data_IF_564449683518
#
_entry.id   IF_564449683518
#
_cell.length_a   1.000
_cell.length_b   1.000
_cell.length_c   1.000
_cell.angle_alpha   90.00
_cell.angle_beta   90.00
_cell.angle_gamma   90.00
#
_symmetry.space_group_name_H-M   'P 1'
#
loop_
_entity.id
_entity.type
_entity.pdbx_description
1 polymer ?
#
# COMPACT_ATOMS: atom_id res chain seq x y z
N UNK A 1 -2.94 23.81 -10.85
CA UNK A 1 -4.01 23.51 -9.92
C UNK A 1 -4.22 21.73 -10.04
N UNK A 2 -4.13 21.41 -8.53
CA UNK A 2 -3.85 19.66 -9.03
C UNK A 2 -5.56 19.29 -8.83
N UNK A 3 -5.98 18.90 -9.51
CA UNK A 3 -7.15 18.36 -9.28
C UNK A 3 -7.79 17.58 -7.92
N UNK A 4 -8.36 17.82 -7.19
CA UNK A 4 -8.86 17.36 -5.93
C UNK A 4 -10.72 16.54 -6.72
N UNK A 5 -10.58 15.27 -6.24
CA UNK A 5 -11.71 14.84 -6.23
C UNK A 5 -13.01 15.53 -5.47
N UNK A 6 -14.20 14.90 -5.88
CA UNK A 6 -15.33 15.80 -5.00
C UNK A 6 -15.23 15.39 -3.87
N UNK A 7 -15.00 14.26 -2.98
CA UNK A 7 -14.84 14.50 -1.81
C UNK A 7 -13.09 15.16 -1.19
N UNK A 8 -12.55 15.42 -1.79
CA UNK A 8 -10.86 16.22 -1.69
C UNK A 8 -9.86 15.77 -1.28
N UNK A 9 -10.42 14.53 -1.88
CA UNK A 9 -8.63 13.63 -1.90
C UNK A 9 -7.82 14.35 -3.16
N UNK A 10 -6.69 14.21 -2.56
CA UNK A 10 -5.50 14.34 -4.01
C UNK A 10 -4.72 13.43 -4.17
N UNK A 11 -4.49 12.34 -3.51
CA UNK A 11 -3.77 10.79 -3.64
C UNK A 11 -4.63 9.60 -3.89
N UNK A 12 -4.09 8.91 -4.31
CA UNK A 12 -4.69 7.53 -4.73
C UNK A 12 -3.39 6.37 -3.82
N UNK A 13 -3.86 5.38 -2.94
CA UNK A 13 -3.28 4.49 -2.68
C UNK A 13 -3.73 3.13 -3.07
N UNK A 14 -2.93 2.36 -4.08
CA UNK A 14 -3.57 1.22 -4.73
C UNK A 14 -2.51 0.07 -4.08
N UNK A 15 -3.59 -0.41 -3.63
CA UNK A 15 -2.40 -1.72 -2.93
C UNK A 15 -3.28 -3.14 -3.83
N UNK A 16 -2.35 -3.92 -4.03
CA UNK A 16 -2.85 -5.23 -5.04
C UNK A 16 -2.28 -6.41 -4.29
N UNK A 17 -2.80 -7.37 -3.78
CA UNK A 17 -2.63 -8.70 -3.62
C UNK A 17 -3.38 -9.42 -4.08
N UNK A 18 -2.57 -11.08 -4.17
CA UNK A 18 -2.93 -12.18 -4.93
C UNK A 18 -4.50 -12.24 -4.02
N UNK A 19 -4.91 -12.17 -3.10
CA UNK A 19 -5.81 -13.05 -2.51
C UNK A 19 -7.03 -12.16 -2.36
N UNK A 20 -7.00 -10.81 -2.20
CA UNK A 20 -7.63 -9.75 -2.41
C UNK A 20 -8.28 -9.05 -3.73
N UNK A 21 -7.31 -8.85 -4.36
CA UNK A 21 -7.31 -8.91 -5.61
C UNK A 21 -6.65 -7.29 -5.91
N UNK A 22 -7.41 -5.93 -6.00
CA UNK A 22 -6.83 -4.86 -6.07
C UNK A 22 -8.11 -3.66 -5.30
N UNK A 23 -7.25 -3.28 -4.17
CA UNK A 23 -8.15 -2.26 -3.17
C UNK A 23 -7.64 -0.61 -3.19
N UNK A 24 -8.14 0.10 -3.42
CA UNK A 24 -8.07 1.72 -3.91
C UNK A 24 -8.43 2.55 -2.82
N UNK A 25 -7.71 3.19 -2.37
CA UNK A 25 -7.66 4.19 -1.49
C UNK A 25 -7.47 5.86 -1.50
N UNK A 26 -9.17 6.52 -1.18
CA UNK A 26 -8.75 8.00 -1.55
C UNK A 26 -7.91 8.59 0.07
N UNK A 27 -6.84 8.97 0.03
CA UNK A 27 -6.00 9.85 0.63
C UNK A 27 -6.23 11.14 0.40
N UNK A 28 -6.62 12.25 1.03
CA UNK A 28 -6.71 13.83 1.58
C UNK A 28 -4.99 14.07 1.64
N UNK A 29 -4.14 13.87 2.42
CA UNK A 29 -3.02 14.05 2.23
C UNK A 29 -2.20 12.54 2.17
N UNK A 30 -0.47 12.68 2.04
CA UNK A 30 0.26 11.86 1.83
C UNK A 30 0.45 11.14 3.29
N UNK A 31 0.11 12.09 4.46
CA UNK A 31 0.80 11.53 5.38
C UNK A 31 -0.26 10.25 6.30
N UNK A 32 -1.73 10.36 5.30
CA UNK A 32 -2.53 9.18 5.64
C UNK A 32 -2.32 7.97 5.54
N UNK A 33 -1.15 7.59 4.07
CA UNK A 33 -1.04 6.50 3.53
C UNK A 33 -0.49 5.50 4.65
N UNK A 34 0.62 5.92 5.56
CA UNK A 34 0.70 5.24 6.78
C UNK A 34 -0.54 4.37 7.54
N UNK A 35 -1.11 5.30 8.01
CA UNK A 35 -2.26 4.44 8.87
C UNK A 35 -3.34 3.48 7.94
N UNK A 36 -3.38 4.23 6.68
CA UNK A 36 -4.30 3.51 5.55
C UNK A 36 -3.67 2.16 5.46
N UNK A 37 -2.27 1.75 5.29
CA UNK A 37 -1.55 0.57 4.80
C UNK A 37 -1.37 -0.22 5.90
N UNK A 38 -1.51 0.02 7.59
CA UNK A 38 -1.29 -0.84 8.49
C UNK A 38 -2.94 -1.16 8.51
N UNK A 39 -3.72 -0.33 8.69
CA UNK A 39 -5.31 -0.74 8.59
C UNK A 39 -5.32 -1.55 7.38
N UNK A 40 -5.26 -1.30 6.16
CA UNK A 40 -5.65 -2.78 5.02
C UNK A 40 -4.87 -3.87 5.53
N UNK A 41 -3.55 -3.79 6.04
CA UNK A 41 -2.82 -5.41 6.20
C UNK A 41 -3.16 -6.19 7.53
N UNK A 42 -3.60 -5.20 8.53
CA UNK A 42 -4.69 -6.16 9.62
C UNK A 42 -5.94 -6.91 9.43
N UNK A 43 -6.53 -5.87 8.19
CA UNK A 43 -7.50 -6.02 7.90
C UNK A 43 -7.63 -7.51 6.93
N UNK A 44 -6.71 -7.32 5.78
CA UNK A 44 -6.16 -8.35 4.80
C UNK A 44 -5.80 -9.71 6.04
N UNK A 45 -5.11 -9.11 6.91
CA UNK A 45 -4.35 -11.11 7.52
C UNK A 45 -5.62 -11.33 8.69
N UNK A 46 -6.81 -10.72 9.05
CA UNK A 46 -8.12 -10.91 9.60
C UNK A 46 -8.83 -11.98 9.02
N UNK A 47 -8.96 -11.30 7.36
CA UNK A 47 -10.16 -11.70 6.79
C UNK A 47 -9.79 -13.13 6.31
N UNK A 48 -8.59 -13.25 5.35
CA UNK A 48 -7.91 -14.25 5.02
C UNK A 48 -7.35 -15.13 5.76
N UNK A 49 -7.15 -14.52 7.16
CA UNK A 49 -6.87 -15.96 8.58
C UNK A 49 -5.13 -16.23 8.22
N UNK A 50 -4.37 -15.58 7.35
CA UNK A 50 -3.02 -15.72 6.67
C UNK A 50 -2.15 -14.49 7.18
N UNK A 51 -1.08 -14.67 7.58
CA UNK A 51 -0.32 -13.53 7.80
C UNK A 51 0.71 -13.23 6.19
N UNK A 52 0.57 -12.13 5.70
CA UNK A 52 0.91 -11.33 5.28
C UNK A 52 2.56 -11.40 5.57
N UNK A 53 3.37 -11.79 4.32
CA UNK A 53 5.12 -12.40 4.18
C UNK A 53 5.76 -11.12 3.52
N UNK A 54 5.58 -10.26 2.18
CA UNK A 54 6.21 -9.51 1.72
C UNK A 54 5.17 -8.37 1.28
N UNK A 55 5.75 -7.12 1.73
CA UNK A 55 5.08 -5.41 0.99
C UNK A 55 6.22 -4.86 -0.13
N UNK A 56 5.92 -5.18 -1.04
CA UNK A 56 6.30 -4.35 -1.88
C UNK A 56 6.27 -2.67 -2.54
N UNK A 57 6.90 -1.99 -2.17
CA UNK A 57 6.60 -0.33 -3.02
C UNK A 57 7.38 -0.20 -3.60
N UNK A 58 6.70 1.17 -4.17
CA UNK A 58 7.67 1.61 -5.83
C UNK A 58 8.92 2.64 -5.17
N UNK A 59 9.29 2.68 -4.16
CA UNK A 59 10.12 3.26 -3.24
C UNK A 59 9.67 4.93 -2.77
N UNK A 60 8.77 4.83 -2.88
CA UNK A 60 7.89 6.59 -2.42
C UNK A 60 8.42 6.68 -0.89
N UNK A 61 9.04 8.16 -0.48
CA UNK A 61 9.42 8.61 0.62
C UNK A 61 8.47 8.70 1.78
N UNK A 62 7.26 8.63 1.75
CA UNK A 62 6.27 8.54 2.04
C UNK A 62 5.50 7.00 3.11
N UNK A 63 6.15 6.02 2.24
CA UNK A 63 6.30 4.48 2.51
C UNK A 63 7.61 4.24 3.30
N UNK A 64 8.44 5.04 3.29
CA UNK A 64 9.75 4.86 3.86
C UNK A 64 10.41 5.62 5.39
N UNK A 65 8.44 5.63 6.35
CA UNK A 65 8.98 5.79 7.40
C UNK A 65 9.35 4.76 8.76
N UNK A 66 9.76 5.49 9.64
CA UNK A 66 10.98 4.50 10.75
C UNK A 66 9.72 3.73 11.48
N UNK A 67 8.57 4.41 11.54
CA UNK A 67 7.18 3.83 12.23
C UNK A 67 6.34 2.57 11.42
N UNK A 68 6.23 2.99 9.92
CA UNK A 68 5.99 1.94 9.13
C UNK A 68 7.31 0.33 8.69
N UNK A 69 8.61 0.86 9.22
CA UNK A 69 9.64 -0.37 9.42
C UNK A 69 9.38 -0.67 10.79
N UNK A 70 9.58 -0.43 11.59
CA UNK A 70 8.68 -0.96 12.85
C UNK A 70 7.95 -1.69 12.90
N UNK A 71 6.50 -1.31 12.50
CA UNK A 71 5.43 -1.91 12.04
C UNK A 71 5.48 -3.07 11.50
N UNK A 72 6.30 -3.47 10.40
CA UNK A 72 6.77 -4.05 9.65
C UNK A 72 7.69 -5.24 10.27
N UNK A 73 8.27 -4.91 10.76
CA UNK A 73 9.47 -5.89 11.95
C UNK A 73 8.79 -6.50 12.83
N UNK A 74 7.92 -5.58 13.60
CA UNK A 74 6.92 -6.00 14.02
C UNK A 74 5.81 -7.56 13.91
N UNK A 75 5.43 -6.90 12.92
CA UNK A 75 4.44 -8.15 12.29
C UNK A 75 5.69 -9.12 11.82
N UNK A 76 6.54 -8.56 11.55
CA UNK A 76 7.74 -10.03 10.86
C UNK A 76 7.61 -10.26 9.35
N UNK A 77 7.19 -8.97 8.54
CA UNK A 77 6.90 -8.34 7.37
C UNK A 77 8.30 -7.95 7.15
N UNK A 78 8.65 -8.77 5.71
CA UNK A 78 9.58 -8.39 5.07
C UNK A 78 9.33 -7.22 3.61
N UNK A 79 10.01 -6.07 4.08
CA UNK A 79 10.04 -5.05 2.78
C UNK A 79 10.26 -5.07 1.95
N UNK A 80 10.04 -5.16 0.55
CA UNK A 80 10.77 -4.90 -0.64
C UNK A 80 10.53 -3.61 -1.42
N UNK A 81 11.55 -3.08 -2.24
CA UNK A 81 10.85 -2.02 -3.37
C UNK A 81 10.99 -2.87 -4.83
N UNK A 82 9.73 -1.75 -5.93
CA UNK A 82 10.37 -2.34 -6.53
C UNK A 82 12.01 -1.79 -7.94
N UNK A 83 12.17 -1.47 -7.65
CA UNK A 83 13.79 -1.23 -7.98
C UNK A 83 14.64 -2.38 -7.46
N UNK A 84 14.62 -2.96 -6.60
CA UNK A 84 15.20 -4.11 -6.01
C UNK A 84 14.72 -5.40 -5.38
N UNK A 85 14.02 -5.57 -6.02
CA UNK A 85 12.93 -6.65 -6.13
C UNK A 85 14.08 -7.84 -5.70
N UNK A 86 13.95 -8.52 -4.91
CA UNK A 86 14.92 -9.73 -4.54
C UNK A 86 14.32 -11.21 -4.65
N UNK A 87 12.84 -11.08 -4.68
CA UNK A 87 12.03 -12.42 -4.50
C UNK A 87 10.89 -12.31 -5.38
N UNK A 88 10.67 -13.28 -6.24
CA UNK A 88 9.30 -13.26 -7.45
C UNK A 88 8.42 -13.47 -6.11
N UNK A 89 7.14 -13.09 -6.30
CA UNK A 89 6.26 -12.86 -5.02
C UNK A 89 5.14 -14.29 -5.93
N UNK A 90 5.81 -14.77 -6.61
CA UNK A 90 4.90 -16.14 -7.56
C UNK A 90 4.49 -17.36 -6.05
N UNK A 91 4.60 -17.29 -4.98
CA UNK A 91 3.84 -18.67 -4.25
C UNK A 91 3.34 -17.80 -2.60
N UNK A 92 3.73 -16.63 -2.63
CA UNK A 92 3.91 -15.95 -1.11
C UNK A 92 2.82 -15.27 -1.59
N UNK A 93 1.84 -15.24 -0.14
CA UNK A 93 1.03 -14.22 -0.04
C UNK A 93 1.78 -12.65 0.23
N UNK A 94 1.39 -11.63 -0.89
CA UNK A 94 2.62 -10.32 -1.11
C UNK A 94 1.74 -9.40 -1.19
N UNK A 95 1.96 -8.24 -1.24
CA UNK A 95 0.94 -6.67 -1.26
C UNK A 95 1.90 -5.91 -1.83
N UNK A 96 1.35 -5.06 -3.48
CA UNK A 96 1.70 -4.35 -3.43
C UNK A 96 1.35 -3.08 -3.50
N UNK A 97 2.29 -2.51 -3.28
CA UNK A 97 1.83 -0.85 -2.86
C UNK A 97 2.08 0.02 -3.58
N UNK A 98 1.20 1.07 -4.35
CA UNK A 98 1.48 2.39 -5.08
C UNK A 98 1.19 3.52 -4.54
N UNK A 99 1.76 4.30 -4.30
CA UNK A 99 1.03 5.97 -3.92
C UNK A 99 1.20 7.16 -5.16
N UNK A 100 0.56 7.37 -5.82
CA UNK A 100 0.38 8.16 -6.72
C UNK A 100 -0.26 9.09 -6.12
N UNK A 101 -0.15 10.76 -7.06
CA UNK A 101 -0.49 11.51 -6.85
C UNK A 101 -1.31 12.29 -7.98
N UNK A 102 -1.25 10.94 -8.94
CA UNK A 102 -2.65 11.24 -10.09
C UNK A 102 -3.91 11.26 -9.16
N UNK A 103 -4.32 12.50 -10.43
CA UNK A 103 -6.16 12.49 -9.62
C UNK A 103 -6.53 11.25 -9.53
N UNK A 104 -7.63 11.43 -8.16
CA UNK A 104 -8.30 10.19 -7.99
C UNK A 104 -9.44 9.97 -9.22
N UNK A 105 -9.53 11.17 -9.39
CA UNK A 105 -10.43 11.17 -10.94
C UNK A 105 -10.25 10.03 -12.62
N UNK A 106 -8.84 10.11 -12.45
CA UNK A 106 -8.52 9.22 -13.47
C UNK A 106 -8.41 7.66 -13.62
N UNK A 107 -9.39 6.83 -12.30
CA UNK A 107 -8.86 5.72 -12.03
C UNK A 107 -10.51 5.14 -12.03
N UNK A 108 -11.12 5.47 -13.01
CA UNK A 108 -12.62 5.08 -13.00
C UNK A 108 -13.05 4.42 -14.82
N UNK A 109 -11.87 4.30 -15.20
CA UNK A 109 -11.79 3.85 -16.35
C UNK A 109 -11.04 2.17 -16.69
#
# INVERSE_FOLDING_TARGET
>A
MKNESLGGSRYLALIVDEASGCMKGFLRVKSESEDYIRKYLTMVQTQLSKKVKFVLHDGARELATNSLRLFYEDEGIEKQTTVHMRIKPTEQQSVLLELSSRSAAACFC
#
